data_IF_330231755835
#
_entry.id   IF_330231755835
#
_cell.length_a   1.000
_cell.length_b   1.000
_cell.length_c   1.000
_cell.angle_alpha   90.00
_cell.angle_beta   90.00
_cell.angle_gamma   90.00
#
_symmetry.space_group_name_H-M   'P 1'
#
loop_
_entity.id
_entity.type
_entity.pdbx_description
1 polymer ?
#
# COMPACT_ATOMS: atom_id res chain seq x y z
N UNK A 1 -22.02 17.76 17.99
CA UNK A 1 -22.14 16.56 17.96
C UNK A 1 -20.29 15.71 17.39
N UNK A 2 -20.01 15.14 19.14
CA UNK A 2 -18.74 14.97 19.15
C UNK A 2 -18.82 13.32 17.83
N UNK A 3 -18.07 13.21 16.92
CA UNK A 3 -18.06 11.80 16.89
C UNK A 3 -17.28 10.85 17.21
N UNK A 4 -17.61 9.57 17.53
CA UNK A 4 -16.62 8.75 18.24
C UNK A 4 -15.55 8.91 18.41
N UNK A 5 -14.49 9.12 18.77
CA UNK A 5 -13.00 8.83 18.43
C UNK A 5 -12.64 7.35 18.53
N UNK A 6 -13.04 7.26 16.71
CA UNK A 6 -12.55 5.99 16.25
C UNK A 6 -10.92 6.28 15.75
N UNK A 7 -10.24 5.30 16.86
CA UNK A 7 -8.49 5.50 16.97
C UNK A 7 -7.86 5.14 15.48
N UNK A 8 -7.54 6.10 15.09
CA UNK A 8 -7.00 5.83 13.76
C UNK A 8 -6.08 5.19 13.98
N UNK A 9 -5.88 4.04 12.73
CA UNK A 9 -4.84 2.98 13.25
C UNK A 9 -3.47 3.18 13.13
N UNK A 10 -2.27 2.68 13.74
CA UNK A 10 -0.81 2.93 13.71
C UNK A 10 -0.47 3.44 12.40
N UNK A 11 -0.85 2.87 11.48
CA UNK A 11 -0.03 3.25 10.37
C UNK A 11 -0.57 4.09 9.17
N UNK A 12 -1.50 4.72 9.71
CA UNK A 12 -2.29 5.84 9.33
C UNK A 12 -1.68 6.91 10.12
N UNK A 13 -1.74 8.38 9.32
CA UNK A 13 -1.70 9.87 9.80
C UNK A 13 -2.78 10.31 9.41
N UNK A 14 -3.60 10.76 10.14
CA UNK A 14 -4.98 11.90 9.41
C UNK A 14 -4.68 13.61 9.77
N UNK A 15 -4.90 14.15 8.80
CA UNK A 15 -4.39 15.44 8.89
C UNK A 15 -5.88 16.24 8.43
N UNK A 16 -5.96 17.53 8.58
CA UNK A 16 -7.27 17.98 7.92
C UNK A 16 -6.09 19.23 7.31
N UNK A 17 -6.30 19.06 5.88
CA UNK A 17 -5.12 20.42 5.29
C UNK A 17 -5.71 21.98 5.17
N UNK A 18 -4.79 23.00 5.43
CA UNK A 18 -5.40 24.41 5.41
C UNK A 18 -6.81 24.50 4.71
N UNK A 19 -7.07 23.55 3.59
CA UNK A 19 -8.31 23.38 2.59
C UNK A 19 -9.54 22.79 3.25
N UNK A 20 -9.73 23.04 4.44
CA UNK A 20 -10.30 21.88 5.09
C UNK A 20 -10.94 20.50 4.77
N UNK A 21 -9.94 19.99 3.58
CA UNK A 21 -9.79 18.33 3.16
C UNK A 21 -9.32 17.95 3.96
N UNK A 22 -9.72 16.62 4.25
CA UNK A 22 -9.39 15.34 5.21
C UNK A 22 -8.23 14.85 4.28
N UNK A 23 -6.61 15.22 4.46
CA UNK A 23 -5.62 13.69 4.26
C UNK A 23 -4.63 12.78 5.27
N UNK A 24 -5.13 11.76 4.02
CA UNK A 24 -4.62 10.64 5.22
C UNK A 24 -3.71 9.98 4.46
N UNK A 25 -2.67 10.02 5.16
CA UNK A 25 -0.95 9.48 5.08
C UNK A 25 -1.23 7.77 5.21
N UNK A 26 -0.83 7.65 4.46
CA UNK A 26 -0.41 5.74 4.68
C UNK A 26 1.01 5.90 4.46
N UNK A 27 1.99 5.57 5.45
CA UNK A 27 3.56 4.61 5.38
C UNK A 27 3.75 3.42 5.48
N UNK A 28 4.62 2.89 5.46
CA UNK A 28 4.95 1.61 5.62
C UNK A 28 5.32 1.73 7.64
N UNK A 29 4.43 0.72 8.01
CA UNK A 29 4.53 0.52 9.59
C UNK A 29 5.65 0.35 9.96
N UNK A 30 6.34 1.09 11.37
CA UNK A 30 7.58 0.15 12.28
C UNK A 30 7.07 -1.08 12.10
N UNK A 31 7.99 -2.05 11.40
CA UNK A 31 7.59 -3.18 11.99
C UNK A 31 9.13 -4.47 11.73
N UNK A 32 8.92 -5.56 11.71
CA UNK A 32 9.90 -6.52 11.35
C UNK A 32 10.13 -6.16 10.08
N UNK A 33 9.14 -6.19 9.08
CA UNK A 33 9.58 -6.21 7.30
C UNK A 33 10.26 -4.87 7.05
N UNK A 34 9.52 -3.89 8.07
CA UNK A 34 11.04 -2.41 7.54
C UNK A 34 12.34 -2.29 8.34
N UNK A 35 12.17 -3.00 8.69
CA UNK A 35 13.66 -3.39 9.34
C UNK A 35 14.53 -3.76 8.87
N UNK A 36 13.85 -5.13 8.47
CA UNK A 36 14.79 -5.91 7.73
C UNK A 36 14.88 -5.54 5.81
N UNK A 37 14.11 -4.48 5.26
CA UNK A 37 14.78 -3.81 4.20
C UNK A 37 15.23 -3.13 4.02
N UNK A 38 15.41 -2.31 5.62
CA UNK A 38 16.31 -1.49 5.72
C UNK A 38 17.75 -2.15 5.92
N UNK A 39 17.75 -3.30 6.67
CA UNK A 39 19.03 -3.80 6.85
C UNK A 39 19.62 -4.72 5.90
N UNK A 40 18.70 -5.15 4.86
CA UNK A 40 19.31 -5.65 3.56
C UNK A 40 19.57 -4.58 2.38
N UNK A 41 18.76 -2.95 2.28
CA UNK A 41 19.37 -1.98 1.65
C UNK A 41 20.63 -1.98 2.01
N UNK A 42 20.50 -1.55 3.39
CA UNK A 42 21.77 -0.80 3.72
C UNK A 42 23.22 -2.09 3.48
N UNK A 43 23.13 -3.48 3.69
CA UNK A 43 24.01 -4.35 3.25
C UNK A 43 24.08 -4.56 1.65
N UNK A 44 23.52 -4.09 0.96
CA UNK A 44 23.26 -4.24 -0.25
C UNK A 44 24.26 -2.85 -0.61
N UNK A 45 23.67 -1.53 -0.59
CA UNK A 45 24.54 -0.69 -0.30
C UNK A 45 26.31 -0.69 -0.49
N UNK A 46 26.53 -1.46 0.98
CA UNK A 46 27.71 -1.67 1.52
C UNK A 46 28.50 -2.51 0.54
N UNK A 47 28.15 -3.67 -0.09
CA UNK A 47 28.31 -4.65 -0.67
C UNK A 47 28.51 -4.21 -2.29
N UNK A 48 27.73 -3.06 -2.43
CA UNK A 48 28.21 -2.87 -4.09
C UNK A 48 28.71 -1.84 -3.87
N UNK A 49 28.83 -0.92 -3.11
CA UNK A 49 29.70 0.38 -2.99
C UNK A 49 31.42 -0.61 -2.75
N UNK A 50 31.16 -1.90 -2.14
CA UNK A 50 32.79 -2.01 -2.08
C UNK A 50 33.15 -2.63 -2.99
N UNK A 51 32.60 -3.22 -3.79
CA UNK A 51 32.81 -3.83 -5.25
C UNK A 51 33.25 -2.85 -6.20
N UNK A 52 32.68 -2.00 -6.43
CA UNK A 52 32.95 -0.78 -7.14
C UNK A 52 34.41 -0.32 -6.70
N UNK A 53 34.71 0.11 -5.24
CA UNK A 53 35.96 0.43 -4.50
C UNK A 53 36.83 -0.60 -5.19
N UNK A 54 36.52 -1.83 -4.58
CA UNK A 54 37.55 -3.07 -5.02
C UNK A 54 37.65 -2.95 -6.77
N UNK A 55 36.94 -3.22 -7.57
CA UNK A 55 37.47 -2.94 -9.40
C UNK A 55 37.82 -1.43 -9.70
N UNK A 56 37.61 -0.72 -8.69
CA UNK A 56 38.69 0.55 -9.36
C UNK A 56 39.93 0.91 -8.90
N UNK A 57 40.50 0.07 -7.74
CA UNK A 57 41.38 0.40 -6.80
C UNK A 57 41.94 -1.19 -6.99
N UNK A 58 41.51 -2.25 -7.27
CA UNK A 58 42.33 -3.10 -7.78
C UNK A 58 43.08 -3.05 -9.20
N UNK A 59 44.35 -3.95 -9.39
CA UNK A 59 45.14 -4.01 -10.33
C UNK A 59 44.66 -4.32 -11.58
N UNK A 60 43.31 -4.01 -11.56
CA UNK A 60 42.80 -4.74 -12.84
C UNK A 60 42.64 -3.78 -14.04
N UNK A 61 43.01 -4.46 -15.07
CA UNK A 61 43.27 -3.48 -16.50
C UNK A 61 41.49 -3.24 -16.76
N UNK A 62 41.25 -1.99 -16.20
CA UNK A 62 40.01 -1.80 -16.90
C UNK A 62 39.70 -1.59 -18.98
N UNK A 63 39.74 -3.37 -18.92
CA UNK A 63 39.02 -3.00 -20.40
C UNK A 63 37.67 -3.21 -20.78
N UNK A 64 37.12 -3.31 -21.93
CA UNK A 64 35.40 -3.29 -22.15
C UNK A 64 34.82 -4.53 -21.07
N UNK A 65 35.33 -5.47 -20.51
CA UNK A 65 34.82 -6.43 -19.85
C UNK A 65 34.92 -6.22 -18.46
N UNK A 66 35.93 -4.62 -18.04
CA UNK A 66 35.85 -4.44 -16.68
C UNK A 66 35.15 -3.42 -16.43
N UNK A 67 34.65 -2.78 -17.57
CA UNK A 67 33.36 -1.76 -17.38
C UNK A 67 31.45 -2.57 -17.51
N UNK A 68 31.52 -4.11 -18.19
CA UNK A 68 30.93 -4.64 -18.05
C UNK A 68 30.40 -5.03 -16.57
N UNK A 69 31.65 -5.61 -16.20
CA UNK A 69 31.43 -6.26 -14.70
C UNK A 69 31.18 -5.41 -13.70
N UNK A 70 31.19 -3.58 -13.40
CA UNK A 70 30.73 -2.67 -12.78
C UNK A 70 29.37 -2.54 -12.64
N UNK A 71 28.68 -3.36 -13.88
CA UNK A 71 26.83 -3.07 -13.88
C UNK A 71 26.48 -4.22 -12.71
N UNK A 72 27.27 -5.36 -12.23
CA UNK A 72 27.24 -6.24 -10.97
C UNK A 72 26.93 -5.35 -9.57
N UNK A 73 28.10 -4.83 -9.37
CA UNK A 73 28.27 -3.68 -8.30
C UNK A 73 26.89 -3.11 -8.43
N UNK A 74 26.66 -2.04 -9.56
CA UNK A 74 25.93 -0.91 -9.60
C UNK A 74 24.54 -1.10 -9.41
N UNK A 75 24.30 -2.59 -9.97
CA UNK A 75 22.31 -3.57 -9.97
C UNK A 75 22.62 -3.55 -8.57
N UNK A 76 23.71 -3.95 -7.56
CA UNK A 76 23.32 -4.56 -6.22
C UNK A 76 23.17 -3.07 -5.44
N UNK A 77 23.61 -2.00 -5.58
CA UNK A 77 23.66 -0.90 -5.20
C UNK A 77 21.76 0.15 -5.67
N UNK A 78 21.97 -0.69 -6.34
CA UNK A 78 20.13 0.02 -7.12
C UNK A 78 19.57 -1.00 -6.25
N UNK A 79 19.54 -2.00 -6.23
CA UNK A 79 18.76 -2.94 -5.21
C UNK A 79 18.73 -2.54 -3.96
N UNK A 80 19.61 -2.14 -3.35
CA UNK A 80 19.43 -1.41 -2.39
C UNK A 80 18.66 -0.23 -2.06
N UNK A 81 19.32 0.63 -2.89
CA UNK A 81 18.25 2.03 -2.55
C UNK A 81 16.98 1.55 -3.22
N UNK A 82 16.60 0.63 -3.73
CA UNK A 82 15.02 0.29 -4.36
C UNK A 82 14.55 -0.03 -2.37
N UNK A 83 15.41 -0.93 -1.59
CA UNK A 83 14.89 -1.64 -0.87
C UNK A 83 14.68 -0.10 0.48
N UNK A 84 15.66 0.38 0.13
CA UNK A 84 15.71 1.44 1.29
C UNK A 84 14.52 2.82 0.71
N UNK A 85 14.07 3.06 -0.57
CA UNK A 85 13.30 3.54 -0.90
C UNK A 85 11.92 3.14 -0.30
N UNK A 86 11.51 1.47 -0.51
CA UNK A 86 10.43 1.30 -0.02
C UNK A 86 10.37 1.33 1.56
N UNK A 87 11.26 1.27 2.27
CA UNK A 87 11.38 1.09 3.31
C UNK A 87 11.07 2.54 4.14
N UNK A 88 11.85 3.45 3.71
CA UNK A 88 11.47 4.73 4.38
C UNK A 88 11.15 6.33 4.02
N UNK A 89 11.18 5.88 1.97
CA UNK A 89 10.53 7.45 1.45
C UNK A 89 9.26 6.83 1.03
N UNK A 90 8.61 5.73 0.49
CA UNK A 90 7.54 5.45 -0.12
C UNK A 90 6.41 5.70 0.95
N UNK A 91 5.63 6.59 0.14
CA UNK A 91 3.99 7.13 1.19
C UNK A 91 2.76 7.05 0.41
N UNK A 92 2.08 6.94 0.50
CA UNK A 92 0.82 7.02 0.09
C UNK A 92 -0.02 8.41 0.67
N UNK A 93 -0.63 9.31 0.04
CA UNK A 93 -1.02 9.99 0.01
C UNK A 93 -2.64 10.23 -0.49
N UNK A 94 -3.58 10.46 0.52
CA UNK A 94 -4.89 10.19 -0.16
C UNK A 94 -5.65 11.03 0.71
N UNK A 95 -6.07 11.87 -0.70
CA UNK A 95 -6.57 13.44 -0.11
C UNK A 95 -7.88 13.41 -0.36
N UNK A 96 -9.19 13.44 0.67
CA UNK A 96 -10.50 13.35 0.46
C UNK A 96 -11.06 14.83 0.30
N UNK A 97 -11.16 15.17 -1.15
CA UNK A 97 -11.10 16.53 -1.21
C UNK A 97 -13.05 16.55 -0.94
N UNK A 98 -13.83 17.81 -1.53
CA UNK A 98 -15.00 17.71 -1.63
C UNK A 98 -15.49 16.63 -2.79
N UNK A 99 -15.12 17.16 -3.70
CA UNK A 99 -15.75 16.32 -5.22
C UNK A 99 -14.41 15.26 -5.69
N UNK A 100 -13.38 15.15 -5.36
CA UNK A 100 -12.19 14.33 -5.55
C UNK A 100 -11.82 13.39 -4.48
N UNK A 101 -11.05 12.08 -4.55
CA UNK A 101 -10.05 11.67 -4.32
C UNK A 101 -9.06 11.14 -4.99
N UNK A 102 -7.48 12.15 -4.34
CA UNK A 102 -6.66 12.17 -5.10
C UNK A 102 -5.75 11.15 -4.39
N UNK A 103 -5.13 10.13 -4.94
CA UNK A 103 -4.03 9.80 -4.42
C UNK A 103 -2.43 9.75 -5.29
N UNK A 104 -1.21 10.51 -4.42
CA UNK A 104 -0.20 10.40 -4.74
C UNK A 104 0.55 9.64 -4.00
N UNK A 105 1.29 8.41 -4.91
CA UNK A 105 2.02 7.83 -4.09
C UNK A 105 2.87 8.90 -4.68
N UNK A 106 4.30 8.32 -4.00
CA UNK A 106 5.74 9.32 -3.42
C UNK A 106 6.74 8.16 -3.64
N UNK A 107 8.34 8.07 -4.14
CA UNK A 107 8.97 7.29 -3.80
C UNK A 107 10.34 8.00 -4.99
N UNK A 108 11.40 7.57 -4.45
CA UNK A 108 12.35 8.37 -5.29
C UNK A 108 12.32 7.85 -6.45
N UNK A 109 11.86 6.53 -6.57
CA UNK A 109 11.79 6.40 -8.46
C UNK A 109 10.98 6.79 -9.00
N UNK A 110 9.85 6.93 -8.40
CA UNK A 110 8.31 7.26 -8.73
C UNK A 110 7.64 7.78 -8.52
N UNK A 111 6.98 8.77 -8.44
CA UNK A 111 5.71 9.68 -8.15
C UNK A 111 4.59 9.16 -9.40
N UNK A 112 3.60 9.06 -8.93
CA UNK A 112 2.55 8.57 -9.33
C UNK A 112 1.11 9.59 -8.74
N UNK A 113 0.49 9.78 -9.15
CA UNK A 113 -0.92 10.65 -9.18
C UNK A 113 -1.86 10.36 -9.91
N UNK A 114 -3.04 9.96 -8.80
CA UNK A 114 -4.25 9.17 -9.60
C UNK A 114 -5.54 10.27 -9.11
N UNK A 115 -6.29 10.97 -9.87
CA UNK A 115 -7.03 11.58 -9.05
C UNK A 115 -8.87 10.55 -9.53
N UNK A 116 -9.52 10.61 -8.93
CA UNK A 116 -11.06 9.76 -9.17
C UNK A 116 -11.91 10.69 -8.63
N UNK A 117 -13.22 10.93 -9.31
CA UNK A 117 -14.26 11.85 -9.14
C UNK A 117 -14.89 11.39 -8.18
N UNK A 118 -15.39 11.93 -7.13
CA UNK A 118 -16.42 11.23 -6.25
C UNK A 118 -17.79 10.73 -6.95
N UNK A 119 -18.05 11.41 -7.88
CA UNK A 119 -19.64 10.94 -8.52
C UNK A 119 -19.01 9.66 -9.37
N UNK A 120 -18.07 8.98 -9.36
CA UNK A 120 -17.84 8.11 -10.36
C UNK A 120 -17.92 6.68 -9.45
N UNK A 121 -17.28 7.12 -8.20
CA UNK A 121 -17.41 6.08 -7.22
C UNK A 121 -18.68 5.07 -7.00
N UNK A 122 -18.57 3.85 -7.47
CA UNK A 122 -19.63 3.01 -7.29
C UNK A 122 -19.87 2.30 -5.58
N UNK A 123 -18.83 2.21 -5.08
CA UNK A 123 -18.64 1.49 -3.94
C UNK A 123 -17.64 1.04 -3.15
N UNK A 124 -17.28 0.78 -2.11
CA UNK A 124 -16.29 0.67 -1.14
C UNK A 124 -15.92 -1.12 -1.26
N UNK A 125 -15.07 -1.55 -1.55
CA UNK A 125 -14.94 -3.10 -1.54
C UNK A 125 -13.92 -3.67 -0.65
N UNK A 126 -14.58 -4.36 0.08
CA UNK A 126 -13.55 -5.00 1.28
C UNK A 126 -12.95 -6.33 0.45
N UNK A 127 -11.75 -6.77 0.21
CA UNK A 127 -11.55 -8.05 -0.13
C UNK A 127 -11.02 -8.77 1.18
N UNK A 128 -11.30 -10.16 1.54
CA UNK A 128 -10.44 -10.43 2.05
C UNK A 128 -9.95 -11.86 1.43
N UNK A 129 -8.32 -12.15 2.27
CA UNK A 129 -7.26 -13.40 1.73
C UNK A 129 -7.26 -14.22 2.42
N UNK A 130 -7.79 -15.14 2.45
CA UNK A 130 -7.26 -16.26 3.65
C UNK A 130 -5.90 -16.64 4.01
N UNK A 131 -5.12 -17.22 5.11
CA UNK A 131 -3.28 -16.96 4.88
C UNK A 131 -3.22 -18.55 4.22
N UNK A 132 -4.44 -19.22 3.88
CA UNK A 132 -3.70 -20.34 3.00
C UNK A 132 -5.51 -20.84 2.64
N UNK A 133 -6.01 -21.59 1.22
CA UNK A 133 -6.69 -21.60 0.50
C UNK A 133 -7.74 -23.13 1.50
N UNK A 134 -6.75 -23.82 1.98
CA UNK A 134 -7.11 -24.51 3.28
C UNK A 134 -7.94 -23.92 4.21
N UNK A 135 -7.61 -22.83 4.70
CA UNK A 135 -7.78 -21.98 6.27
C UNK A 135 -9.48 -22.07 6.26
N UNK A 136 -10.00 -22.40 7.77
CA UNK A 136 -11.17 -22.22 7.79
C UNK A 136 -11.80 -20.51 7.81
N UNK A 137 -12.87 -20.15 7.64
CA UNK A 137 -13.44 -18.55 7.69
C UNK A 137 -12.98 -18.13 8.89
N UNK A 138 -12.62 -18.92 10.26
CA UNK A 138 -12.05 -17.85 11.51
C UNK A 138 -10.98 -17.77 11.35
N UNK A 139 -10.10 -18.38 10.32
CA UNK A 139 -8.51 -17.94 10.47
C UNK A 139 -8.32 -16.59 10.37
N UNK A 140 -7.28 -15.47 10.90
CA UNK A 140 -7.13 -14.46 10.97
C UNK A 140 -6.23 -14.18 9.33
N UNK A 141 -6.95 -13.72 8.49
CA UNK A 141 -6.36 -13.32 7.26
C UNK A 141 -6.14 -11.63 6.64
N UNK A 142 -5.60 -12.03 5.50
CA UNK A 142 -5.32 -10.49 5.07
C UNK A 142 -6.90 -9.70 4.59
N UNK A 143 -6.80 -8.40 4.90
CA UNK A 143 -8.23 -7.51 4.28
C UNK A 143 -7.54 -6.19 3.78
N UNK A 144 -7.84 -5.90 2.49
CA UNK A 144 -8.10 -5.17 1.86
C UNK A 144 -9.02 -4.48 1.36
N UNK A 145 -8.89 -2.83 1.35
CA UNK A 145 -9.86 -2.18 0.72
C UNK A 145 -9.81 -1.69 -0.52
N UNK A 146 -10.83 -1.32 -0.78
CA UNK A 146 -10.60 -1.16 -2.70
C UNK A 146 -11.63 -0.01 -2.88
N UNK A 147 -11.74 1.13 -3.55
CA UNK A 147 -12.37 1.62 -4.42
C UNK A 147 -12.54 1.58 -5.40
N UNK A 148 -14.16 0.99 -5.61
CA UNK A 148 -14.71 0.79 -7.04
C UNK A 148 -15.09 2.25 -7.61
N UNK A 149 -14.46 2.37 -8.92
CA UNK A 149 -15.00 3.58 -9.56
C UNK A 149 -15.32 3.85 -10.92
N UNK A 150 -16.58 4.04 -11.68
CA UNK A 150 -16.56 4.06 -12.95
C UNK A 150 -15.83 4.74 -13.83
N UNK A 151 -14.70 4.29 -14.84
CA UNK A 151 -13.59 4.31 -15.58
C UNK A 151 -13.98 5.25 -16.74
N UNK A 152 -14.06 6.70 -16.67
CA UNK A 152 -14.05 7.84 -17.26
C UNK A 152 -13.91 6.99 -19.14
N UNK A 153 -12.92 6.45 -19.46
CA UNK A 153 -12.40 5.48 -20.59
C UNK A 153 -13.91 4.54 -21.05
N UNK A 154 -14.96 3.91 -20.29
CA UNK A 154 -15.80 3.27 -20.96
C UNK A 154 -15.26 1.66 -20.79
N UNK A 155 -14.15 1.68 -20.19
CA UNK A 155 -13.52 0.02 -19.61
C UNK A 155 -14.68 0.17 -18.20
N UNK A 156 -15.45 0.66 -18.05
CA UNK A 156 -16.33 -0.17 -16.77
C UNK A 156 -15.81 0.30 -15.08
N UNK A 157 -16.50 -0.95 -14.55
CA UNK A 157 -15.98 -0.70 -13.10
C UNK A 157 -14.30 -1.09 -12.99
N UNK A 158 -13.61 -0.04 -12.37
CA UNK A 158 -12.60 -0.19 -12.01
C UNK A 158 -11.79 0.05 -10.24
N UNK A 159 -11.25 -0.89 -9.85
CA UNK A 159 -10.74 -1.02 -8.58
C UNK A 159 -9.60 -0.26 -8.22
N UNK A 160 -9.18 0.42 -7.31
CA UNK A 160 -8.42 0.56 -7.13
C UNK A 160 -7.96 0.52 -4.95
N UNK A 161 -6.66 -0.45 -5.24
CA UNK A 161 -6.70 -0.36 -3.58
C UNK A 161 -5.86 0.26 -3.34
N UNK A 162 -6.39 0.53 -1.33
CA UNK A 162 -5.43 0.86 -0.82
C UNK A 162 -4.57 0.43 -0.16
N UNK A 163 -2.90 0.83 0.03
CA UNK A 163 -2.13 0.61 0.52
C UNK A 163 -2.59 0.61 2.27
N UNK A 164 -2.15 -0.42 2.81
CA UNK A 164 -1.89 -0.64 3.84
C UNK A 164 -0.92 -1.49 5.25
N UNK A 165 -1.68 -2.08 6.14
CA UNK A 165 -1.36 -2.94 7.03
C UNK A 165 -2.35 -4.72 6.93
N UNK A 166 -3.18 -4.32 6.04
CA UNK A 166 -4.14 -5.36 5.47
C UNK A 166 -5.28 -6.15 6.67
N UNK A 167 -4.80 -5.13 7.30
CA UNK A 167 -5.59 -5.84 8.87
C UNK A 167 -7.09 -5.62 9.05
N UNK A 168 -8.25 -6.73 9.43
CA UNK A 168 -9.79 -5.91 9.51
C UNK A 168 -10.01 -4.20 10.18
N UNK A 169 -9.07 -4.52 11.63
CA UNK A 169 -9.32 -3.16 11.95
C UNK A 169 -9.39 -1.78 10.95
N UNK A 170 -8.02 -1.50 10.60
CA UNK A 170 -8.04 -0.87 9.43
C UNK A 170 -8.82 -0.79 8.32
N UNK A 171 -8.85 -1.86 7.38
CA UNK A 171 -10.35 -2.13 6.27
C UNK A 171 -11.55 -1.56 7.12
N UNK A 172 -11.95 -1.58 8.19
CA UNK A 172 -13.17 -1.03 8.79
C UNK A 172 -12.88 0.26 8.88
N UNK A 173 -12.04 0.74 9.40
CA UNK A 173 -12.06 2.15 9.69
C UNK A 173 -11.74 3.31 8.47
N UNK A 174 -11.41 2.29 7.27
CA UNK A 174 -11.49 3.06 5.64
C UNK A 174 -12.68 3.22 5.22
N UNK A 175 -13.29 1.81 5.35
CA UNK A 175 -14.72 1.59 4.84
C UNK A 175 -15.63 2.58 5.24
N UNK A 176 -16.03 2.70 6.55
CA UNK A 176 -16.64 3.59 7.43
C UNK A 176 -16.11 5.46 6.98
N UNK A 177 -15.00 5.62 6.97
CA UNK A 177 -14.38 7.10 6.85
C UNK A 177 -14.81 7.13 5.02
N UNK A 178 -14.88 6.08 4.06
CA UNK A 178 -14.95 6.17 2.94
C UNK A 178 -15.86 6.37 2.37
N UNK A 179 -16.76 5.32 2.89
CA UNK A 179 -18.36 5.19 2.67
C UNK A 179 -19.04 6.92 3.71
N UNK A 180 -18.64 7.07 4.79
CA UNK A 180 -19.44 8.60 4.57
C UNK A 180 -18.97 9.44 4.10
N UNK A 181 -17.84 9.30 3.50
CA UNK A 181 -17.04 10.85 2.86
C UNK A 181 -17.58 10.87 1.20
N UNK A 182 -17.76 9.49 0.49
CA UNK A 182 -18.54 9.49 -0.87
C UNK A 182 -19.92 8.95 -0.66
N UNK A 183 -20.79 8.77 0.34
CA UNK A 183 -22.21 7.95 0.74
C UNK A 183 -22.33 7.09 -0.69
N UNK A 184 -21.44 5.90 -0.43
CA UNK A 184 -21.58 5.02 -1.24
C UNK A 184 -21.73 3.56 -0.38
N UNK A 185 -22.34 2.72 -1.25
CA UNK A 185 -22.53 1.20 -0.30
C UNK A 185 -21.27 0.89 -0.23
N UNK A 186 -20.79 0.07 1.31
CA UNK A 186 -19.74 -0.70 1.40
C UNK A 186 -20.11 -2.37 1.04
N UNK A 187 -19.41 -2.89 -0.04
CA UNK A 187 -19.86 -4.45 -0.18
C UNK A 187 -18.46 -5.15 0.05
N UNK A 188 -18.67 -6.54 0.48
CA UNK A 188 -17.90 -7.54 1.14
C UNK A 188 -17.87 -8.52 0.27
N UNK A 189 -16.66 -9.30 0.04
CA UNK A 189 -16.12 -10.35 -0.39
C UNK A 189 -14.87 -10.99 -0.42
N UNK A 190 -14.83 -12.17 -1.14
CA UNK A 190 -13.27 -12.70 -1.25
C UNK A 190 -12.66 -11.91 -2.26
N UNK A 191 -11.13 -12.10 -2.26
CA UNK A 191 -10.26 -12.03 -3.48
C UNK A 191 -10.56 -12.71 -4.61
N UNK A 192 -10.58 -12.29 -5.81
CA UNK A 192 -10.89 -12.64 -7.14
C UNK A 192 -10.08 -14.25 -7.19
N UNK A 193 -8.89 -14.96 -6.88
CA UNK A 193 -8.45 -15.53 -6.30
C UNK A 193 -9.08 -16.75 -5.76
N UNK A 194 -9.91 -16.40 -4.83
CA UNK A 194 -10.22 -17.39 -3.94
C UNK A 194 -11.81 -17.67 -3.75
N UNK A 195 -12.72 -16.61 -5.15
CA UNK A 195 -14.06 -16.45 -5.19
C UNK A 195 -14.40 -17.90 -5.15
N UNK A 196 -14.21 -18.91 -5.16
CA UNK A 196 -14.65 -20.34 -5.28
C UNK A 196 -15.44 -21.14 -3.64
N UNK A 197 -14.74 -19.84 -2.36
CA UNK A 197 -15.79 -19.87 -1.14
C UNK A 197 -16.78 -19.37 -1.06
N UNK A 198 -17.66 -19.97 -0.40
CA UNK A 198 -18.97 -19.76 -0.20
C UNK A 198 -19.17 -18.27 0.12
N UNK A 199 -20.16 -17.62 -0.21
CA UNK A 199 -20.34 -16.17 0.37
C UNK A 199 -20.71 -15.95 1.98
N UNK A 200 -21.06 -17.19 2.24
CA UNK A 200 -21.15 -17.26 3.54
C UNK A 200 -20.15 -17.33 4.84
N UNK A 201 -19.07 -17.48 4.44
CA UNK A 201 -17.90 -18.04 5.29
C UNK A 201 -17.06 -16.67 5.90
N UNK A 202 -17.24 -14.90 5.56
CA UNK A 202 -16.47 -14.29 5.55
C UNK A 202 -16.30 -13.96 6.85
N UNK A 203 -14.59 -14.00 7.40
CA UNK A 203 -14.77 -13.77 8.71
C UNK A 203 -15.46 -12.35 9.13
N UNK A 204 -16.22 -12.34 10.37
CA UNK A 204 -16.74 -10.89 11.09
C UNK A 204 -15.74 -9.78 11.32
N UNK A 205 -16.02 -8.74 10.98
CA UNK A 205 -15.27 -7.48 10.98
C UNK A 205 -15.26 -6.74 12.77
N UNK A 206 -14.66 -6.54 13.13
CA UNK A 206 -15.05 -6.07 14.56
C UNK A 206 -15.93 -5.00 14.87
N UNK A 207 -16.40 -4.51 14.24
CA UNK A 207 -18.07 -3.63 14.23
C UNK A 207 -19.32 -4.34 13.89
N UNK A 208 -19.18 -5.79 13.83
CA UNK A 208 -20.12 -7.00 13.67
C UNK A 208 -19.66 -7.76 14.81
N UNK A 209 -18.78 -7.90 15.75
CA UNK A 209 -18.51 -8.36 16.72
C UNK A 209 -19.37 -8.07 18.04
N UNK A 210 -19.94 -6.96 17.52
CA UNK A 210 -20.55 -5.84 18.85
C UNK A 210 -22.07 -5.55 18.33
N UNK A 211 -22.59 -6.18 17.35
CA UNK A 211 -23.78 -6.21 16.82
C UNK A 211 -24.67 -6.88 17.24
#
# INVERSE_FOLDING_TARGET
MTRPEETVPVSWRQEINPAGETELTCAMGAGANRNFLVAVGAIFCALGIWGVYWLLTGEGDLTWEGYASLLMPAGVVLCGVYALDAALYARSWYLLGVNRFSVRKVSLLRTRQRDIVRQSLVAIRQKYTPPDPTASSTTPGDWVTFLAYDAADGKGVCELALDGTHTAEETQWLATMLSHWAGVPVERGFAAEVAAADALELPPLPSEKNA
#
